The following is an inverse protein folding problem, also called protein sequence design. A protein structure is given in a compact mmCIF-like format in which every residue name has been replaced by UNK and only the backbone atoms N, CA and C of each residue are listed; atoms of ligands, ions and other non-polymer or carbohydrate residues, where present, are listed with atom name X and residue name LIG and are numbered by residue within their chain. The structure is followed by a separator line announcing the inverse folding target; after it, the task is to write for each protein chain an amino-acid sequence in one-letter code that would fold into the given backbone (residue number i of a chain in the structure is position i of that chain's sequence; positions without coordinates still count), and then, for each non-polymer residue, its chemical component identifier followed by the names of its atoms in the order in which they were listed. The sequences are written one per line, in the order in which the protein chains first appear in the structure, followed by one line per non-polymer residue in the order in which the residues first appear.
data_IF_934646258849
#
_entry.id   IF_934646258849
#
_cell.length_a   1.000
_cell.length_b   1.000
_cell.length_c   1.000
_cell.angle_alpha   90.00
_cell.angle_beta   90.00
_cell.angle_gamma   90.00
#
_symmetry.space_group_name_H-M   'P 1'
#
loop_
_entity.id
_entity.type
_entity.pdbx_description
1 polymer ?
#
# COMPACT_ATOMS: atom_id res chain seq x y z
N UNK A 1 -28.44 -22.20 -10.60
CA UNK A 1 -26.77 -21.93 -11.44
C UNK A 1 -25.71 -21.35 -10.44
N UNK A 2 -25.35 -22.01 -9.42
CA UNK A 2 -24.21 -21.17 -8.96
C UNK A 2 -23.37 -21.15 -9.01
N UNK A 3 -22.49 -20.34 -10.02
CA UNK A 3 -21.59 -20.11 -10.33
C UNK A 3 -20.32 -19.93 -9.29
N UNK A 4 -19.53 -20.91 -8.90
CA UNK A 4 -18.50 -21.21 -7.82
C UNK A 4 -17.70 -20.12 -9.00
N UNK A 5 -17.48 -18.63 -8.77
CA UNK A 5 -16.16 -17.87 -8.74
C UNK A 5 -15.29 -18.41 -7.51
N UNK A 6 -14.17 -18.57 -7.92
CA UNK A 6 -12.91 -18.47 -7.51
C UNK A 6 -12.97 -16.67 -6.87
N UNK A 7 -13.35 -16.45 -5.23
CA UNK A 7 -13.02 -15.12 -4.95
C UNK A 7 -11.33 -14.85 -5.10
N UNK A 8 -11.29 -14.13 -6.11
CA UNK A 8 -9.88 -13.57 -6.35
C UNK A 8 -9.51 -12.08 -5.29
N UNK A 9 -8.39 -11.83 -4.73
CA UNK A 9 -8.30 -10.49 -3.96
C UNK A 9 -8.57 -9.50 -4.83
N UNK A 10 -8.74 -9.44 -5.57
CA UNK A 10 -8.96 -7.81 -6.71
C UNK A 10 -10.20 -8.36 -7.38
N UNK A 11 -11.01 -8.75 -6.85
CA UNK A 11 -12.72 -9.11 -7.75
C UNK A 11 -13.06 -8.05 -7.57
N UNK A 12 -13.71 -7.16 -8.42
CA UNK A 12 -14.82 -5.86 -8.02
C UNK A 12 -13.78 -4.80 -7.16
N UNK A 13 -12.55 -4.83 -7.07
CA UNK A 13 -11.49 -3.79 -6.73
C UNK A 13 -11.67 -2.14 -7.52
N UNK A 14 -11.46 -1.47 -6.73
CA UNK A 14 -10.84 -0.29 -7.46
C UNK A 14 -9.60 0.31 -6.19
N UNK A 15 -8.72 0.59 -7.12
CA UNK A 15 -7.01 0.94 -6.79
C UNK A 15 -7.06 2.67 -6.81
N UNK A 16 -6.68 3.57 -6.45
CA UNK A 16 -6.27 4.95 -6.82
C UNK A 16 -5.03 5.06 -5.52
N UNK A 17 -3.85 6.16 -6.54
CA UNK A 17 -2.72 6.40 -5.60
C UNK A 17 -2.58 7.82 -5.80
N UNK A 18 -1.99 8.59 -5.20
CA UNK A 18 -1.40 10.02 -5.52
C UNK A 18 0.12 9.99 -5.11
N UNK A 19 0.59 10.54 -6.58
CA UNK A 19 2.23 10.78 -6.04
C UNK A 19 2.68 12.26 -5.80
N UNK A 20 3.33 12.85 -5.21
CA UNK A 20 3.36 13.79 -4.86
C UNK A 20 5.47 14.29 -4.85
N UNK A 21 5.58 14.24 -5.73
CA UNK A 21 7.65 14.71 -5.76
C UNK A 21 7.70 16.15 -5.22
N UNK A 22 8.30 16.22 -4.55
CA UNK A 22 8.89 17.88 -4.37
C UNK A 22 9.75 18.12 -5.32
N UNK A 23 10.84 17.25 -6.26
CA UNK A 23 11.93 18.00 -6.99
C UNK A 23 12.72 18.63 -6.34
N UNK A 24 13.25 18.34 -5.35
CA UNK A 24 14.17 18.63 -4.60
C UNK A 24 15.31 17.98 -4.96
N UNK A 25 16.86 18.66 -4.89
CA UNK A 25 17.67 18.03 -4.91
C UNK A 25 18.10 16.44 -4.11
N UNK A 26 17.46 16.43 -3.32
CA UNK A 26 16.98 15.03 -2.39
C UNK A 26 16.24 13.73 -3.26
N UNK A 27 15.65 14.19 -4.07
CA UNK A 27 14.54 13.49 -4.96
C UNK A 27 13.45 13.15 -3.75
N UNK A 28 12.70 13.76 -2.87
CA UNK A 28 12.20 13.36 -1.78
C UNK A 28 10.99 13.22 -2.65
N UNK A 29 10.14 12.17 -2.66
CA UNK A 29 8.62 11.67 -3.21
C UNK A 29 8.36 11.21 -2.01
N UNK A 30 6.33 11.24 -2.04
CA UNK A 30 5.38 10.57 -0.96
C UNK A 30 4.26 9.85 -2.53
N UNK A 31 4.42 8.58 -2.18
CA UNK A 31 2.83 8.00 -3.19
C UNK A 31 2.15 7.25 -1.71
N UNK A 32 0.92 7.74 -1.83
CA UNK A 32 -0.07 7.15 -1.24
C UNK A 32 -1.12 6.58 -1.89
N UNK A 33 -2.04 5.98 -1.28
CA UNK A 33 -3.12 5.14 -1.71
C UNK A 33 -4.04 4.34 -1.19
N UNK A 34 -5.16 4.10 -1.95
CA UNK A 34 -6.18 3.25 -1.31
C UNK A 34 -6.39 2.10 -2.40
N UNK A 35 -7.03 0.83 -1.85
CA UNK A 35 -7.82 -0.16 -2.81
C UNK A 35 -9.05 -0.35 -1.90
N UNK A 36 -10.11 -0.58 -2.57
CA UNK A 36 -11.56 -0.31 -1.78
C UNK A 36 -12.43 -1.58 -2.94
N UNK A 37 -12.90 -2.82 -2.24
CA UNK A 37 -14.08 -3.50 -2.49
C UNK A 37 -15.32 -2.60 -2.79
N UNK A 38 -15.68 -2.62 -3.99
CA UNK A 38 -16.78 -1.69 -4.59
C UNK A 38 -18.36 -2.22 -3.62
N UNK A 39 -18.35 -3.33 -3.32
CA UNK A 39 -19.67 -4.27 -2.88
C UNK A 39 -18.89 -4.18 -1.33
N UNK A 40 -18.30 -4.46 -0.60
CA UNK A 40 -17.84 -5.13 0.88
C UNK A 40 -17.45 -4.00 1.80
N UNK A 41 -16.89 -2.84 1.25
CA UNK A 41 -16.59 -1.60 1.97
C UNK A 41 -15.39 -2.35 2.73
N UNK A 42 -14.67 -3.13 2.22
CA UNK A 42 -13.26 -3.64 2.55
C UNK A 42 -12.50 -2.44 2.18
N UNK A 43 -11.10 -1.87 2.75
CA UNK A 43 -10.30 -1.39 2.38
C UNK A 43 -8.97 -1.43 2.50
N UNK A 44 -8.13 -1.62 1.78
CA UNK A 44 -6.62 -1.08 1.90
C UNK A 44 -5.75 -0.04 1.66
N UNK A 45 -5.16 0.12 2.52
CA UNK A 45 -4.23 1.93 2.10
C UNK A 45 -2.59 1.66 2.26
N UNK A 46 -2.17 2.17 1.97
CA UNK A 46 -0.95 2.57 2.27
C UNK A 46 -0.11 3.87 1.50
N UNK A 47 1.21 3.68 2.69
CA UNK A 47 1.58 5.33 2.02
C UNK A 47 3.19 4.65 1.94
N UNK A 48 3.98 5.22 1.10
CA UNK A 48 5.58 5.32 0.63
C UNK A 48 5.98 6.59 0.67
N UNK A 49 7.41 6.79 1.51
CA UNK A 49 7.95 7.88 1.07
C UNK A 49 9.46 7.63 0.93
N UNK A 50 10.36 8.26 0.19
CA UNK A 50 11.40 7.91 -0.43
C UNK A 50 12.26 9.42 -0.16
N UNK A 51 13.65 9.47 -0.23
CA UNK A 51 14.39 10.44 0.12
C UNK A 51 16.36 10.23 -0.06
N UNK A 52 16.87 10.64 -0.76
CA UNK A 52 18.10 10.71 -0.57
C UNK A 52 18.73 11.48 1.06
N UNK A 53 19.72 10.63 1.59
CA UNK A 53 20.39 11.76 2.83
C UNK A 53 22.15 11.86 2.14
N UNK A 54 22.15 12.87 1.94
CA UNK A 54 23.62 13.04 1.32
C UNK A 54 23.75 12.84 0.16
N UNK A 55 24.71 11.85 -0.39
CA UNK A 55 25.35 11.36 -1.67
C UNK A 55 25.41 9.43 -1.54
N UNK A 56 25.17 9.49 -0.47
CA UNK A 56 25.31 7.72 -0.32
C UNK A 56 24.12 7.23 0.45
N UNK A 57 23.07 7.49 0.98
CA UNK A 57 22.39 7.37 2.00
C UNK A 57 21.01 7.84 1.10
N UNK A 58 19.84 6.25 1.12
CA UNK A 58 18.17 6.66 0.86
C UNK A 58 18.04 6.00 2.05
N UNK A 59 16.77 6.73 2.58
CA UNK A 59 15.55 6.59 3.22
C UNK A 59 14.30 6.29 3.21
N UNK A 60 13.70 5.40 3.06
CA UNK A 60 12.67 4.46 2.59
C UNK A 60 11.15 4.31 3.63
N UNK A 61 10.28 4.67 3.69
CA UNK A 61 9.22 4.62 4.99
C UNK A 61 7.94 4.47 4.27
N UNK A 62 7.66 2.63 4.75
CA UNK A 62 6.45 2.13 4.16
C UNK A 62 5.48 1.81 5.41
N UNK A 63 4.12 2.36 4.93
CA UNK A 63 3.01 1.90 5.84
C UNK A 63 1.98 1.06 4.92
N UNK A 64 1.16 0.16 5.61
CA UNK A 64 0.30 -0.49 4.71
C UNK A 64 -1.03 -0.81 5.86
N UNK A 65 -1.81 -1.06 6.13
CA UNK A 65 -3.30 -1.18 6.16
C UNK A 65 -4.15 -1.82 5.89
N UNK A 66 -4.84 -2.73 6.37
CA UNK A 66 -6.22 -3.23 6.06
C UNK A 66 -7.64 -3.00 7.28
N UNK A 67 -8.16 -2.72 6.63
CA UNK A 67 -9.82 -2.42 7.55
C UNK A 67 -11.01 -2.89 6.68
N UNK A 68 -11.42 -3.46 7.25
CA UNK A 68 -12.98 -3.53 7.26
C UNK A 68 -13.32 -5.04 6.13
N UNK A 69 -12.18 -6.14 6.53
CA UNK A 69 -11.84 -7.49 6.30
C UNK A 69 -13.33 -8.30 6.46
N UNK A 70 -13.50 -8.65 5.55
CA UNK A 70 -14.57 -10.03 5.92
C UNK A 70 -14.46 -11.50 6.14
N UNK A 71 -14.64 -12.04 7.31
CA UNK A 71 -14.32 -13.90 6.72
C UNK A 71 -14.40 -14.55 5.79
N UNK A 72 -15.45 -14.39 4.90
CA UNK A 72 -15.78 -14.70 4.02
C UNK A 72 -14.94 -14.58 2.20
N UNK A 73 -14.07 -13.23 2.37
CA UNK A 73 -13.46 -12.88 1.51
C UNK A 73 -11.51 -13.25 1.67
N UNK A 74 -11.11 -12.77 0.55
CA UNK A 74 -9.16 -13.22 0.60
C UNK A 74 -8.73 -12.45 1.44
N UNK A 75 -9.33 -11.21 1.28
CA UNK A 75 -8.78 -10.22 2.03
C UNK A 75 -8.46 -10.37 3.84
N UNK A 76 -9.42 -10.93 4.30
CA UNK A 76 -9.06 -11.41 5.75
C UNK A 76 -8.30 -12.15 5.93
N UNK A 77 -7.45 -12.73 5.12
CA UNK A 77 -6.18 -13.14 5.66
C UNK A 77 -5.15 -11.93 6.16
N UNK A 78 -5.59 -10.60 6.08
CA UNK A 78 -4.72 -9.68 5.87
C UNK A 78 -5.12 -9.14 7.09
N UNK A 79 -5.68 -9.06 8.10
CA UNK A 79 -6.66 -8.59 8.85
C UNK A 79 -5.91 -8.08 10.39
N UNK A 80 -4.73 -8.61 10.32
CA UNK A 80 -4.27 -8.17 11.37
C UNK A 80 -2.77 -8.08 10.79
N UNK A 81 -2.32 -7.91 9.33
CA UNK A 81 -1.01 -7.72 8.80
C UNK A 81 -0.87 -5.73 8.55
N UNK A 82 -1.01 -5.02 9.47
CA UNK A 82 -0.89 -4.16 9.44
C UNK A 82 0.29 -3.48 9.71
N UNK A 83 1.49 -3.01 9.14
CA UNK A 83 2.75 -2.91 9.34
C UNK A 83 2.89 -1.40 8.88
N UNK A 84 4.58 -1.21 9.51
CA UNK A 84 5.17 -0.05 8.79
C UNK A 84 6.54 -0.42 9.46
N UNK A 85 7.40 -0.17 8.04
CA UNK A 85 9.13 -0.12 7.80
C UNK A 85 9.57 1.32 7.35
N UNK A 86 10.89 1.09 7.89
CA UNK A 86 11.71 2.33 7.63
C UNK A 86 12.96 1.40 7.20
N UNK A 87 13.19 1.52 6.16
CA UNK A 87 14.86 0.93 5.35
C UNK A 87 16.08 2.68 5.60
N UNK A 88 17.20 1.86 5.68
CA UNK A 88 18.19 3.07 5.50
C UNK A 88 19.05 1.72 4.38
N UNK A 89 19.37 2.41 3.49
CA UNK A 89 19.81 2.11 2.18
C UNK A 89 21.34 2.80 2.16
N UNK A 90 22.37 2.19 2.24
CA UNK A 90 23.80 2.87 1.92
C UNK A 90 24.19 2.10 0.71
N UNK A 91 24.67 3.14 -0.60
CA UNK A 91 25.44 2.81 -1.89
C UNK A 91 26.76 3.08 -1.37
N UNK A 92 27.64 2.35 -2.10
CA UNK A 92 29.39 2.88 -2.38
C UNK A 92 29.67 2.63 -3.53
#
# INVERSE_FOLDING_TARGET
DKRIYAQTIFDNDLATALRFVLNDAQSSEVLAGITTDADTQTFGTFIEASRRLGESWTMEFQVRTFHGTKENRPLYSFRFDNFAQLDLNYHF
#
